data_IF_658398717731
#
_entry.id   IF_658398717731
#
_cell.length_a   1.000
_cell.length_b   1.000
_cell.length_c   1.000
_cell.angle_alpha   90.00
_cell.angle_beta   90.00
_cell.angle_gamma   90.00
#
_symmetry.space_group_name_H-M   'P 1'
#
loop_
_entity.id
_entity.type
_entity.pdbx_description
1 polymer ?
#
# COMPACT_ATOMS: atom_id res chain seq x y z
N UNK A 1 -23.35 11.26 21.06
CA UNK A 1 -22.87 10.37 20.28
C UNK A 1 -21.18 9.80 20.13
N UNK A 2 -21.59 9.01 21.09
CA UNK A 2 -19.84 8.25 21.29
C UNK A 2 -19.80 7.30 19.94
N UNK A 3 -18.98 7.93 18.96
CA UNK A 3 -18.51 7.18 17.99
C UNK A 3 -16.93 6.90 18.54
N UNK A 4 -17.19 5.57 19.45
CA UNK A 4 -15.73 4.65 19.94
C UNK A 4 -14.59 4.62 19.21
N UNK A 5 -13.53 4.83 19.62
CA UNK A 5 -12.18 4.32 19.00
C UNK A 5 -12.34 2.70 17.60
N UNK A 6 -13.11 2.33 18.11
CA UNK A 6 -13.61 1.05 17.62
C UNK A 6 -14.08 0.89 16.17
N UNK A 7 -15.04 2.33 15.56
CA UNK A 7 -15.28 2.61 14.55
C UNK A 7 -14.63 2.77 13.60
N UNK A 8 -13.45 3.60 14.25
CA UNK A 8 -11.99 4.13 13.16
C UNK A 8 -10.78 3.01 12.72
N UNK A 9 -10.82 2.28 14.22
CA UNK A 9 -10.31 1.31 14.19
C UNK A 9 -10.72 0.16 12.90
N UNK A 10 -12.11 -0.37 13.01
CA UNK A 10 -12.88 -1.08 11.95
C UNK A 10 -12.32 -0.49 10.56
N UNK A 11 -12.49 0.70 10.20
CA UNK A 11 -12.40 1.35 8.87
C UNK A 11 -10.78 1.17 8.87
N UNK A 12 -9.50 1.33 9.68
CA UNK A 12 -8.11 1.39 9.12
C UNK A 12 -8.08 -0.33 9.30
N UNK A 13 -8.26 -1.30 9.78
CA UNK A 13 -8.36 -2.78 9.52
C UNK A 13 -9.03 -3.01 8.21
N UNK A 14 -9.83 -2.84 7.94
CA UNK A 14 -10.18 -2.60 6.43
C UNK A 14 -9.57 -2.31 5.45
N UNK A 15 -8.89 -1.15 5.61
CA UNK A 15 -8.02 -0.49 4.30
C UNK A 15 -6.58 -1.01 4.57
N UNK A 16 -6.10 -1.56 5.76
CA UNK A 16 -4.85 -2.23 6.00
C UNK A 16 -4.90 -3.52 4.92
N UNK A 17 -6.24 -4.36 5.20
CA UNK A 17 -6.48 -5.39 4.81
C UNK A 17 -6.35 -5.61 2.98
N UNK A 18 -6.95 -4.41 2.49
CA UNK A 18 -6.80 -3.88 0.37
C UNK A 18 -5.81 -4.00 0.52
N UNK A 19 -5.01 -3.20 1.22
CA UNK A 19 -3.04 -2.95 1.24
C UNK A 19 -2.84 -4.43 0.92
N UNK A 20 -3.00 -5.12 2.07
CA UNK A 20 -2.32 -6.51 1.78
C UNK A 20 -2.42 -7.56 1.13
N UNK A 21 -3.72 -7.17 0.35
CA UNK A 21 -4.40 -8.28 -0.12
C UNK A 21 -4.05 -7.64 -1.93
N UNK A 22 -4.02 -5.94 -1.97
CA UNK A 22 -3.91 -5.44 -3.36
C UNK A 22 -2.05 -5.62 -3.63
N UNK A 23 -0.95 -5.97 -2.54
CA UNK A 23 0.08 -5.88 -2.95
C UNK A 23 0.56 -7.69 -3.72
N UNK A 24 -0.63 -8.34 -2.89
CA UNK A 24 -0.18 -10.03 -3.23
C UNK A 24 -0.96 -9.89 -4.52
N UNK A 25 -2.16 -9.49 -4.85
CA UNK A 25 -2.66 -9.35 -6.52
C UNK A 25 -1.52 -8.85 -7.21
N UNK A 26 -0.41 -7.42 -6.99
CA UNK A 26 0.51 -7.17 -7.89
C UNK A 26 1.70 -7.50 -7.81
N UNK A 27 1.79 -8.84 -6.81
CA UNK A 27 2.55 -9.70 -7.06
C UNK A 27 2.56 -10.94 -8.50
N UNK A 28 1.19 -11.12 -8.77
CA UNK A 28 1.13 -12.56 -9.64
C UNK A 28 0.98 -11.87 -11.21
N UNK A 29 1.15 -12.45 -11.56
CA UNK A 29 1.92 -12.69 -13.00
C UNK A 29 1.53 -11.50 -14.05
N UNK A 30 2.00 -10.47 -14.71
CA UNK A 30 1.74 -9.26 -15.31
C UNK A 30 0.44 -8.99 -16.62
N UNK A 31 0.33 -10.07 -17.11
CA UNK A 31 -0.95 -10.79 -17.99
C UNK A 31 -2.04 -10.73 -17.52
N UNK A 32 -2.40 -11.97 -16.72
CA UNK A 32 -3.35 -11.80 -15.76
C UNK A 32 -4.06 -10.96 -15.09
N UNK A 33 -2.94 -9.88 -14.89
CA UNK A 33 -3.20 -8.86 -13.62
C UNK A 33 -4.01 -7.85 -14.46
N UNK A 34 -3.76 -7.33 -16.04
CA UNK A 34 -4.24 -6.10 -16.40
C UNK A 34 -5.63 -6.65 -17.12
N UNK A 35 -6.45 -7.83 -16.58
CA UNK A 35 -7.94 -7.99 -16.76
C UNK A 35 -9.03 -7.45 -15.87
N UNK A 36 -8.22 -7.48 -14.45
CA UNK A 36 -9.23 -7.65 -13.57
C UNK A 36 -9.04 -6.45 -12.73
N UNK A 37 -8.66 -4.92 -13.07
CA UNK A 37 -8.61 -3.95 -12.71
C UNK A 37 -9.65 -3.25 -12.60
N UNK A 38 -10.06 -2.23 -11.79
CA UNK A 38 -11.10 -0.87 -11.58
C UNK A 38 -10.61 0.09 -11.60
N UNK A 39 -9.08 0.06 -11.87
CA UNK A 39 -8.28 1.50 -11.63
C UNK A 39 -7.16 1.08 -12.82
N UNK A 40 -6.72 1.72 -13.60
CA UNK A 40 -5.93 1.52 -14.58
C UNK A 40 -4.90 2.93 -14.88
N UNK A 41 -3.67 2.50 -14.57
CA UNK A 41 -2.62 3.87 -14.24
C UNK A 41 -1.31 3.30 -15.42
N UNK A 42 -0.52 3.59 -15.67
CA UNK A 42 0.66 3.17 -16.54
C UNK A 42 1.38 1.98 -15.58
N UNK A 43 1.80 0.83 -15.89
CA UNK A 43 2.78 -0.09 -15.29
C UNK A 43 3.67 -0.12 -14.17
N UNK A 44 4.26 1.68 -13.93
CA UNK A 44 4.75 2.32 -13.23
C UNK A 44 3.81 2.43 -11.93
N UNK A 45 2.24 2.21 -12.24
CA UNK A 45 2.04 2.44 -10.61
C UNK A 45 0.96 1.19 -10.65
N UNK A 46 1.26 -0.29 -10.77
CA UNK A 46 0.69 -1.35 -10.81
C UNK A 46 -0.11 -1.94 -9.16
N UNK A 47 0.78 -1.78 -8.46
CA UNK A 47 0.74 -2.00 -6.73
C UNK A 47 -0.06 -1.15 -6.25
N UNK A 48 -0.13 0.27 -6.49
CA UNK A 48 -1.27 1.07 -6.60
C UNK A 48 -2.37 1.06 -7.12
N UNK A 49 -2.72 0.80 -8.07
CA UNK A 49 -3.92 0.31 -8.91
C UNK A 49 -4.48 -0.73 -8.07
N UNK A 50 -3.92 -2.20 -7.74
CA UNK A 50 -4.58 -2.94 -6.92
C UNK A 50 -4.71 -2.86 -6.08
N UNK A 51 -3.90 -2.00 -5.28
CA UNK A 51 -5.00 -1.88 -3.61
C UNK A 51 -5.61 -0.66 -3.82
N UNK A 52 -5.98 0.43 -4.84
CA UNK A 52 -7.39 1.17 -4.79
C UNK A 52 -8.72 0.07 -5.45
N UNK A 53 -8.23 -0.44 -6.21
CA UNK A 53 -9.27 -1.48 -6.50
C UNK A 53 -9.62 -2.64 -5.51
N UNK A 54 -9.23 -2.57 -4.74
CA UNK A 54 -9.26 -3.86 -3.15
C UNK A 54 -10.20 -2.86 -2.16
N UNK A 55 -9.65 -1.75 -2.07
CA UNK A 55 -10.09 -0.46 -1.77
C UNK A 55 -12.13 -0.24 -2.30
N UNK A 56 -12.12 -0.36 -3.49
CA UNK A 56 -12.98 -0.08 -4.07
C UNK A 56 -14.01 -1.12 -3.65
N UNK A 57 -13.29 -2.60 -3.52
CA UNK A 57 -14.46 -3.35 -2.91
C UNK A 57 -15.21 -3.26 -2.10
N UNK A 58 -14.09 -2.71 -0.78
CA UNK A 58 -14.69 -2.55 0.67
C UNK A 58 -15.40 -1.57 0.39
N UNK A 59 -15.61 -0.44 -0.48
CA UNK A 59 -16.70 0.52 -0.30
C UNK A 59 -17.99 0.26 -0.64
N UNK A 60 -18.76 -1.41 -0.54
CA UNK A 60 -19.76 -1.38 -0.82
C UNK A 60 -20.48 -1.77 0.66
N UNK A 61 -19.17 -1.96 1.65
CA UNK A 61 -19.24 -2.18 3.33
C UNK A 61 -19.54 -0.76 3.91
N UNK A 62 -19.94 0.49 3.51
CA UNK A 62 -20.59 1.60 4.06
C UNK A 62 -18.99 2.54 4.20
N UNK A 63 -18.47 2.34 3.41
CA UNK A 63 -17.12 3.37 2.82
C UNK A 63 -17.08 3.72 1.45
N UNK A 64 -17.55 5.08 1.47
CA UNK A 64 -17.54 5.61 -0.23
C UNK A 64 -16.38 6.06 -0.62
N UNK A 65 -15.92 6.33 -1.92
CA UNK A 65 -15.13 6.83 -2.09
C UNK A 65 -15.21 7.91 -3.60
N UNK A 66 -14.03 9.09 -4.05
CA UNK A 66 -14.23 9.64 -5.12
C UNK A 66 -12.90 9.74 -6.03
N UNK A 67 -12.68 9.10 -6.42
CA UNK A 67 -12.41 8.98 -8.11
C UNK A 67 -11.68 9.95 -9.03
N UNK A 68 -10.95 10.68 -8.86
CA UNK A 68 -10.12 12.12 -9.83
C UNK A 68 -9.03 11.66 -10.82
N UNK A 69 -8.85 12.15 -11.99
CA UNK A 69 -7.92 12.32 -12.78
C UNK A 69 -6.83 13.43 -12.44
N UNK A 70 -5.30 13.23 -12.66
CA UNK A 70 -4.64 14.22 -12.42
C UNK A 70 -3.45 14.03 -13.16
N UNK A 71 -3.44 14.49 -14.58
CA UNK A 71 -2.98 14.31 -16.21
C UNK A 71 -3.29 12.73 -16.67
N UNK A 72 -2.37 12.27 -16.00
CA UNK A 72 -2.28 10.77 -16.49
C UNK A 72 -2.72 9.97 -15.47
N UNK A 73 -3.02 10.15 -14.31
CA UNK A 73 -3.24 9.09 -13.08
C UNK A 73 -4.83 9.49 -12.40
N UNK A 74 -5.26 8.11 -12.49
CA UNK A 74 -6.17 8.17 -11.96
C UNK A 74 -6.18 7.53 -10.73
N UNK A 75 -6.53 8.44 -9.39
CA UNK A 75 -6.66 8.67 -7.90
C UNK A 75 -7.65 8.43 -6.77
N UNK A 76 -7.33 8.00 -5.74
CA UNK A 76 -8.86 7.87 -5.17
C UNK A 76 -8.53 8.09 -3.75
N UNK A 77 -9.37 8.94 -3.07
CA UNK A 77 -9.84 9.06 -1.75
C UNK A 77 -11.10 8.70 -1.20
N UNK A 78 -10.62 8.19 -0.32
CA UNK A 78 -12.05 6.95 0.54
C UNK A 78 -12.41 8.47 1.37
N UNK A 79 -13.66 7.98 1.72
CA UNK A 79 -14.45 8.89 2.37
C UNK A 79 -15.14 7.70 3.52
N UNK A 80 -15.08 8.22 4.68
CA UNK A 80 -15.82 7.61 5.92
C UNK A 80 -16.86 8.67 6.51
N UNK A 81 -17.80 8.37 6.09
CA UNK A 81 -19.05 9.36 6.38
C UNK A 81 -19.48 9.46 8.06
N UNK A 82 -19.18 8.31 8.39
CA UNK A 82 -19.10 8.07 9.75
C UNK A 82 -18.48 9.09 10.88
N UNK A 83 -17.57 8.36 10.45
CA UNK A 83 -15.86 9.07 11.21
C UNK A 83 -15.56 10.90 10.81
N UNK A 84 -16.27 11.16 9.81
CA UNK A 84 -15.98 12.10 9.29
C UNK A 84 -14.62 11.97 8.99
N UNK A 85 -14.16 11.49 7.81
CA UNK A 85 -12.80 11.38 7.77
C UNK A 85 -12.23 11.03 6.43
N UNK A 86 -11.40 11.55 5.67
CA UNK A 86 -11.01 10.92 4.49
C UNK A 86 -10.12 10.34 4.27
N UNK A 87 -9.14 9.43 3.54
CA UNK A 87 -8.34 8.89 3.57
C UNK A 87 -7.77 8.48 2.20
N UNK A 88 -6.17 8.76 1.78
CA UNK A 88 -5.97 8.30 0.71
C UNK A 88 -4.57 7.53 1.17
N UNK A 89 -4.11 6.57 0.14
CA UNK A 89 -3.09 5.47 0.37
C UNK A 89 -1.95 5.87 -0.76
N UNK A 90 -0.60 5.98 -0.14
CA UNK A 90 0.64 5.91 -0.69
C UNK A 90 1.98 5.19 -0.11
N UNK A 91 2.78 5.15 -1.35
CA UNK A 91 3.80 4.50 -0.28
C UNK A 91 4.91 6.05 0.00
N UNK A 92 5.34 5.12 1.06
CA UNK A 92 6.43 6.44 1.89
C UNK A 92 7.80 7.11 0.71
N UNK A 93 7.91 6.72 -0.04
CA UNK A 93 8.64 6.67 -1.29
C UNK A 93 8.13 7.71 -1.61
N UNK A 94 6.68 7.64 -2.68
CA UNK A 94 5.71 8.37 -2.90
C UNK A 94 5.41 10.05 -2.38
N UNK A 95 5.40 9.65 -0.73
CA UNK A 95 5.52 10.63 -0.42
C UNK A 95 6.47 11.63 -0.12
N UNK A 96 7.55 11.00 0.39
CA UNK A 96 8.48 11.60 0.57
C UNK A 96 9.34 12.45 -1.21
N UNK A 97 9.08 11.96 -1.42
CA UNK A 97 9.29 12.53 -3.13
C UNK A 97 8.02 13.58 -3.78
N UNK A 98 6.79 13.47 -2.84
CA UNK A 98 5.62 14.56 -3.08
C UNK A 98 5.97 15.87 -2.08
N UNK A 99 6.85 15.82 -1.11
CA UNK A 99 7.34 16.78 0.15
C UNK A 99 8.28 17.38 -1.06
N UNK A 100 9.52 16.82 -1.22
CA UNK A 100 10.59 17.22 -1.89
C UNK A 100 10.05 18.18 -2.67
N UNK A 101 9.17 17.72 -4.16
CA UNK A 101 8.61 18.60 -5.38
C UNK A 101 7.99 19.84 -4.80
N UNK A 102 7.30 20.07 -3.67
CA UNK A 102 5.99 20.92 -3.56
C UNK A 102 6.79 22.54 -4.05
N UNK A 103 7.27 22.79 -3.44
CA UNK A 103 8.48 24.17 -4.19
C UNK A 103 8.64 24.41 -5.50
N UNK A 104 8.15 23.34 -6.09
CA UNK A 104 9.02 23.30 -7.51
C UNK A 104 8.28 23.16 -8.94
N UNK A 105 6.93 23.16 -7.95
CA UNK A 105 5.79 22.63 -9.15
C UNK A 105 5.25 24.09 -9.72
N UNK A 106 4.13 23.93 -11.04
CA UNK A 106 3.62 24.78 -11.29
C UNK A 106 2.29 24.63 -11.12
N UNK A 107 1.43 23.71 -10.71
CA UNK A 107 -0.09 23.14 -10.07
C UNK A 107 0.46 22.56 -8.99
N UNK A 108 -0.74 23.12 -7.94
CA UNK A 108 -0.91 22.12 -6.35
C UNK A 108 -0.38 20.66 -7.17
N UNK A 109 -0.03 20.61 -5.57
CA UNK A 109 0.01 19.07 -5.43
C UNK A 109 -1.50 18.36 -4.71
N UNK A 110 -2.39 17.64 -5.75
CA UNK A 110 -3.38 17.25 -4.95
C UNK A 110 -3.86 17.35 -3.53
N UNK A 111 -2.78 16.48 -2.85
CA UNK A 111 -2.56 16.12 -1.06
C UNK A 111 -2.41 17.48 -0.91
N UNK A 112 -1.97 18.48 -0.96
CA UNK A 112 -1.68 20.10 -0.21
C UNK A 112 -2.96 20.47 -0.54
N UNK A 113 -3.83 20.70 -1.52
CA UNK A 113 -4.81 21.05 -1.74
C UNK A 113 -6.00 20.28 -0.82
N UNK A 114 -5.75 19.01 -0.56
CA UNK A 114 -6.86 18.57 0.21
C UNK A 114 -6.68 18.93 1.66
N UNK A 115 -5.37 18.73 2.30
CA UNK A 115 -4.91 19.11 3.36
C UNK A 115 -5.28 20.68 3.76
N UNK A 116 -5.18 21.61 2.82
CA UNK A 116 -5.50 22.82 2.92
C UNK A 116 -6.95 23.05 3.74
N UNK A 117 -8.15 22.27 2.42
CA UNK A 117 -8.80 22.55 2.92
C UNK A 117 -9.60 21.77 4.09
N UNK A 118 -9.26 20.50 4.15
CA UNK A 118 -9.86 19.72 5.45
C UNK A 118 -8.96 19.73 6.89
N UNK A 119 -7.56 20.12 6.84
CA UNK A 119 -6.61 20.51 8.05
C UNK A 119 -6.07 22.18 8.30
N UNK A 120 -7.15 22.50 7.46
CA UNK A 120 -6.32 24.41 7.08
C UNK A 120 -6.48 24.77 8.60
N UNK A 121 -7.31 24.33 9.23
CA UNK A 121 -7.74 24.81 10.94
C UNK A 121 -6.34 24.22 11.83
N UNK A 122 -5.59 23.18 11.36
CA UNK A 122 -4.58 22.77 12.56
C UNK A 122 -3.28 23.05 12.17
N UNK A 123 -2.47 23.11 13.25
CA UNK A 123 -0.97 23.71 13.06
C UNK A 123 -0.27 22.42 13.18
N UNK A 124 1.06 22.63 12.42
CA UNK A 124 1.74 21.02 13.07
C UNK A 124 2.46 20.83 14.24
N UNK A 125 2.61 19.30 14.69
CA UNK A 125 3.41 19.73 16.09
C UNK A 125 4.62 19.58 15.74
N UNK A 126 5.44 19.60 14.69
CA UNK A 126 7.06 19.94 14.54
C UNK A 126 6.73 21.16 13.20
N UNK A 127 7.37 22.35 13.32
CA UNK A 127 7.61 23.27 12.16
C UNK A 127 9.18 22.87 12.25
N UNK A 128 9.25 22.06 10.85
CA UNK A 128 10.83 21.71 10.41
C UNK A 128 11.29 23.00 9.93
N UNK A 129 12.13 23.73 10.71
CA UNK A 129 13.26 24.83 9.58
C UNK A 129 14.15 24.69 9.51
N UNK A 130 13.97 25.20 7.94
CA UNK A 130 15.27 24.39 7.19
C UNK A 130 15.80 25.80 6.89
N UNK A 131 17.17 25.64 6.80
CA UNK A 131 18.02 27.00 6.82
C UNK A 131 18.13 28.05 5.23
N UNK A 132 17.19 27.13 4.86
CA UNK A 132 16.62 27.95 3.78
C UNK A 132 15.70 29.17 3.92
N UNK A 133 14.71 29.25 4.93
CA UNK A 133 13.76 30.35 5.73
C UNK A 133 14.17 31.68 5.72
N UNK A 134 15.63 31.79 5.19
CA UNK A 134 15.86 33.13 5.01
C UNK A 134 16.10 33.51 3.82
N UNK A 135 15.30 34.13 2.86
CA UNK A 135 15.14 34.58 1.86
C UNK A 135 15.19 33.11 0.61
N UNK A 136 13.52 33.15 -0.31
CA UNK A 136 13.64 32.97 -1.45
C UNK A 136 12.61 32.72 -2.18
N UNK A 137 11.59 33.83 -2.30
CA UNK A 137 10.51 34.16 -2.97
C UNK A 137 9.59 33.20 -3.59
N UNK A 138 9.41 32.35 -2.04
CA UNK A 138 8.11 30.98 -2.55
C UNK A 138 7.23 31.30 -3.16
N UNK A 139 7.50 30.08 -4.31
CA UNK A 139 6.02 30.03 -4.64
C UNK A 139 4.96 29.35 -3.86
N UNK A 140 4.56 29.92 -3.12
CA UNK A 140 2.98 29.48 -2.79
C UNK A 140 1.94 29.61 -3.48
N UNK A 141 0.93 28.60 -3.66
CA UNK A 141 -0.09 28.53 -4.19
C UNK A 141 -1.16 29.39 -3.71
N UNK A 142 -2.03 30.08 -3.91
CA UNK A 142 -2.81 31.28 -2.66
C UNK A 142 -3.94 30.38 -3.00
N UNK A 143 -4.79 30.95 -1.35
CA UNK A 143 -5.78 29.49 -0.74
C UNK A 143 -6.69 29.83 -2.18
N UNK A 144 -7.37 30.46 -2.77
CA UNK A 144 -8.04 30.56 -3.88
C UNK A 144 -7.50 29.22 -4.92
N UNK A 145 -6.58 29.47 -5.35
CA UNK A 145 -6.26 27.95 -6.00
C UNK A 145 -6.34 26.58 -5.94
N UNK A 146 -5.59 26.85 -3.90
CA UNK A 146 -5.72 25.53 -3.34
C UNK A 146 -7.57 25.01 -3.30
N UNK A 147 -8.25 26.14 -2.95
CA UNK A 147 -9.90 25.72 -2.70
C UNK A 147 -10.57 25.26 -3.95
N UNK A 148 -9.79 26.20 -5.39
CA UNK A 148 -10.67 25.80 -6.52
C UNK A 148 -10.01 24.43 -7.07
N UNK A 149 -8.51 24.25 -6.74
CA UNK A 149 -7.94 22.69 -7.25
C UNK A 149 -8.75 21.65 -6.32
N UNK A 150 -9.15 21.76 -4.69
CA UNK A 150 -9.89 20.62 -4.31
C UNK A 150 -11.20 20.82 -4.54
N UNK A 151 -12.04 21.98 -5.00
CA UNK A 151 -13.01 21.65 -5.58
C UNK A 151 -12.79 20.57 -6.86
N UNK A 152 -12.27 20.82 -8.09
CA UNK A 152 -12.39 19.95 -8.74
C UNK A 152 -11.89 18.51 -8.36
N UNK A 153 -11.49 18.20 -7.36
CA UNK A 153 -11.08 16.75 -6.97
C UNK A 153 -12.57 16.35 -6.14
N UNK A 154 -13.36 16.94 -5.15
CA UNK A 154 -14.22 16.77 -4.58
C UNK A 154 -15.73 17.08 -4.59
N UNK A 155 -15.70 18.28 -5.70
CA UNK A 155 -16.61 19.05 -6.30
C UNK A 155 -17.93 19.42 -4.81
N UNK A 156 -18.77 19.20 -5.22
CA UNK A 156 -19.95 19.33 -3.79
C UNK A 156 -20.33 18.13 -3.46
N UNK A 157 -19.37 17.17 -3.41
CA UNK A 157 -19.60 15.32 -3.13
C UNK A 157 -19.74 15.44 -1.01
N UNK A 158 -18.79 16.52 -0.28
CA UNK A 158 -18.41 16.53 0.52
C UNK A 158 -18.54 17.80 1.39
N UNK A 159 -18.82 17.84 2.22
CA UNK A 159 -18.99 19.18 3.22
C UNK A 159 -17.88 19.14 3.90
N UNK A 160 -16.40 19.82 3.17
CA UNK A 160 -15.40 19.92 3.37
C UNK A 160 -14.81 20.22 5.11
N UNK A 161 -15.79 20.85 5.63
CA UNK A 161 -15.76 21.90 7.17
C UNK A 161 -15.79 20.62 7.80
N UNK A 162 -16.97 19.60 7.69
CA UNK A 162 -16.79 18.72 8.85
C UNK A 162 -16.18 17.62 8.87
N UNK A 163 -14.82 17.19 8.01
CA UNK A 163 -14.06 16.34 7.14
C UNK A 163 -12.45 16.74 7.77
N UNK A 164 -11.78 15.29 8.58
CA UNK A 164 -10.42 16.20 8.15
C UNK A 164 -9.69 14.80 7.27
N UNK A 165 -8.61 15.27 7.31
CA UNK A 165 -7.98 14.50 6.00
C UNK A 165 -6.65 13.56 6.33
N UNK A 166 -6.90 12.49 6.31
CA UNK A 166 -5.83 11.16 6.38
C UNK A 166 -4.63 10.94 5.19
N UNK A 167 -3.43 10.73 5.78
CA UNK A 167 -2.67 9.44 4.89
C UNK A 167 -2.46 8.83 5.69
N UNK A 168 -2.54 7.55 4.77
CA UNK A 168 -2.07 6.29 4.84
C UNK A 168 -0.71 5.89 4.11
N UNK A 169 0.49 5.83 4.70
CA UNK A 169 1.73 5.49 4.63
C UNK A 169 2.59 3.93 4.53
N UNK A 170 2.54 3.97 3.22
CA UNK A 170 3.05 2.72 3.53
C UNK A 170 4.31 2.04 2.83
N UNK A 171 5.48 1.30 3.63
CA UNK A 171 6.75 0.71 3.29
C UNK A 171 6.46 -1.12 2.81
N UNK A 172 6.84 -1.66 2.10
CA UNK A 172 6.75 -3.20 1.27
C UNK A 172 8.12 -3.17 0.81
N UNK A 173 8.16 -4.57 1.08
CA UNK A 173 8.96 -5.46 0.57
C UNK A 173 8.95 -6.63 -0.38
N UNK A 174 8.79 -6.49 -0.74
CA UNK A 174 7.92 -7.42 -2.40
C UNK A 174 6.22 -7.02 -2.08
N UNK A 175 5.72 -8.20 -1.48
CA UNK A 175 4.51 -8.68 -1.29
C UNK A 175 3.88 -8.19 0.36
N UNK A 176 4.94 -7.84 1.02
CA UNK A 176 4.81 -7.85 2.26
C UNK A 176 4.78 -6.34 3.33
N UNK A 177 3.93 -5.78 3.47
CA UNK A 177 3.83 -4.58 4.41
C UNK A 177 5.05 -4.49 4.98
N UNK A 178 5.93 -3.34 5.63
CA UNK A 178 7.43 -3.27 6.32
C UNK A 178 7.16 -1.97 7.29
N UNK A 179 6.59 -1.14 7.05
CA UNK A 179 5.82 0.31 7.73
C UNK A 179 4.36 0.47 7.24
N UNK A 180 3.95 0.72 8.43
CA UNK A 180 2.26 1.51 8.29
C UNK A 180 2.39 2.49 9.18
N UNK A 181 2.06 3.88 8.44
CA UNK A 181 1.89 5.27 9.30
C UNK A 181 0.63 5.91 8.78
N UNK A 182 -0.33 6.65 9.86
CA UNK A 182 -1.20 7.19 9.83
C UNK A 182 -0.54 8.59 9.85
N UNK A 183 -0.86 9.63 9.21
CA UNK A 183 -0.52 10.82 8.90
C UNK A 183 -1.66 11.75 9.11
N UNK A 184 -1.89 12.70 9.44
CA UNK A 184 -2.49 14.03 8.97
C UNK A 184 -1.62 15.19 8.96
N UNK A 185 -1.29 16.05 7.95
CA UNK A 185 -0.73 16.40 7.54
C UNK A 185 -1.55 18.13 7.50
N UNK A 186 -0.59 19.13 7.08
CA UNK A 186 -0.93 20.39 6.84
C UNK A 186 -0.44 20.73 5.50
N UNK A 187 -0.89 21.53 4.89
CA UNK A 187 -0.88 22.62 3.24
C UNK A 187 0.26 21.77 2.82
N UNK A 188 1.63 22.50 3.63
CA UNK A 188 3.11 21.77 3.46
C UNK A 188 3.33 20.53 3.25
N UNK A 189 2.71 19.51 3.46
CA UNK A 189 2.85 18.10 3.92
C UNK A 189 3.69 18.21 5.65
N UNK A 190 3.45 18.64 6.21
CA UNK A 190 4.30 18.69 7.24
C UNK A 190 3.23 18.01 8.18
N UNK A 191 3.73 17.35 9.11
CA UNK A 191 3.33 16.33 10.33
C UNK A 191 2.92 17.17 11.14
N UNK A 192 1.06 16.94 11.65
CA UNK A 192 0.24 17.33 12.81
C UNK A 192 -0.27 16.31 13.64
N UNK A 193 -0.61 15.18 13.42
CA UNK A 193 -0.40 13.62 13.69
C UNK A 193 0.23 12.87 13.31
N UNK A 194 0.48 11.93 14.32
CA UNK A 194 1.33 10.92 13.82
C UNK A 194 0.66 9.68 14.72
N UNK A 195 0.53 8.66 13.60
CA UNK A 195 -0.32 7.38 14.49
C UNK A 195 0.62 6.24 13.54
N UNK A 196 1.74 5.18 13.92
CA UNK A 196 1.90 3.91 14.15
C UNK A 196 0.72 3.07 14.27
N UNK A 197 0.57 2.44 12.81
CA UNK A 197 -0.98 1.65 12.29
C UNK A 197 -0.56 0.34 12.29
N UNK A 198 0.94 0.01 12.14
CA UNK A 198 1.61 -1.92 11.68
C UNK A 198 1.03 -2.62 13.05
N UNK A 199 0.52 -2.66 13.78
CA UNK A 199 -0.45 -2.90 14.55
C UNK A 199 -2.11 -4.09 13.93
N UNK A 200 -2.48 -3.44 12.87
CA UNK A 200 -3.50 -3.63 12.11
C UNK A 200 -2.79 -4.58 11.15
N UNK A 201 -1.59 -4.94 10.60
CA UNK A 201 -1.25 -5.57 9.53
C UNK A 201 -1.63 -7.06 10.53
N UNK A 202 -2.19 -8.22 9.50
CA UNK A 202 -2.52 -8.81 10.46
C UNK A 202 -1.83 -10.05 10.48
N UNK A 203 -1.15 -10.23 11.48
CA UNK A 203 -0.67 -11.37 11.84
C UNK A 203 -1.51 -12.69 11.37
N UNK A 204 -1.07 -13.58 10.68
CA UNK A 204 -1.36 -14.56 10.09
C UNK A 204 -1.25 -15.76 11.21
N UNK A 205 -2.05 -15.60 12.21
CA UNK A 205 -1.81 -17.04 13.09
C UNK A 205 -2.45 -18.16 11.63
N UNK A 206 -1.13 -19.21 11.82
CA UNK A 206 -1.84 -20.33 10.48
C UNK A 206 -2.96 -20.87 11.05
N UNK A 207 -3.94 -21.11 9.93
CA UNK A 207 -4.69 -21.93 10.38
C UNK A 207 -4.47 -23.51 10.48
N UNK A 208 -4.10 -23.80 11.64
CA UNK A 208 -3.84 -25.07 11.80
C UNK A 208 -3.90 -25.31 13.14
N UNK A 209 -4.78 -24.65 14.00
CA UNK A 209 -5.26 -25.81 14.73
C UNK A 209 -6.32 -27.05 14.05
N UNK A 210 -5.62 -27.81 13.76
CA UNK A 210 -6.10 -29.18 13.16
C UNK A 210 -6.51 -29.51 15.02
N UNK A 211 -7.77 -30.16 14.91
CA UNK A 211 -8.25 -30.77 16.14
C UNK A 211 -8.13 -32.17 16.13
N UNK A 212 -6.90 -32.07 17.64
CA UNK A 212 -5.90 -32.86 17.36
C UNK A 212 -7.48 -34.39 18.03
N UNK A 213 -7.25 -35.09 17.00
CA UNK A 213 -7.79 -36.42 17.18
C UNK A 213 -7.45 -37.09 17.77
N UNK A 214 -7.89 -37.40 19.05
CA UNK A 214 -7.21 -38.76 20.04
C UNK A 214 -8.01 -39.81 19.23
N UNK A 215 -7.49 -40.32 18.83
CA UNK A 215 -7.66 -41.85 18.14
C UNK A 215 -6.40 -42.90 18.67
N UNK A 216 -6.69 -43.65 19.86
CA UNK A 216 -6.12 -44.15 20.37
C UNK A 216 -6.16 -45.64 19.43
N UNK A 217 -5.50 -46.05 18.90
CA UNK A 217 -5.57 -47.76 18.32
C UNK A 217 -4.38 -48.27 18.78
N UNK A 218 -3.91 -48.74 19.46
CA UNK A 218 -3.02 -50.48 19.83
C UNK A 218 -3.52 -51.07 18.61
N UNK A 219 -2.82 -52.18 17.94
CA UNK A 219 -1.34 -52.79 18.34
C UNK A 219 -1.01 -52.91 16.27
N UNK A 220 0.10 -53.35 16.50
CA UNK A 220 0.90 -54.22 16.77
C UNK A 220 2.29 -54.36 16.25
N UNK A 221 3.55 -54.48 17.50
CA UNK A 221 4.82 -54.87 17.37
C UNK A 221 5.53 -55.63 16.32
N UNK A 222 6.00 -55.44 14.89
CA UNK A 222 7.27 -57.24 14.77
C UNK A 222 7.52 -56.18 13.49
N UNK A 223 8.97 -56.50 13.96
CA UNK A 223 10.46 -56.78 13.15
C UNK A 223 10.82 -55.20 12.60
N UNK A 224 12.02 -55.64 13.28
CA UNK A 224 13.34 -55.16 12.58
C UNK A 224 13.61 -55.71 11.49
N UNK A 225 14.06 -54.62 10.42
CA UNK A 225 14.80 -55.22 9.58
C UNK A 225 16.17 -54.29 9.32
N UNK A 226 17.36 -54.79 9.54
CA UNK A 226 18.93 -54.67 9.62
C UNK A 226 19.19 -54.04 8.19
N UNK A 227 19.74 -52.74 8.10
CA UNK A 227 20.69 -51.92 7.15
C UNK A 227 21.86 -53.01 7.26
N UNK A 228 21.99 -53.33 6.05
CA UNK A 228 23.07 -53.99 5.50
C UNK A 228 23.79 -52.88 4.70
N UNK A 229 25.40 -52.73 4.66
CA UNK A 229 26.51 -51.61 3.98
C UNK A 229 26.76 -52.71 2.82
N UNK A 230 26.75 -51.68 2.25
CA UNK A 230 27.76 -51.42 0.86
C UNK A 230 27.11 -51.88 -0.52
N UNK A 231 26.37 -50.49 -1.06
CA UNK A 231 26.55 -50.75 -2.68
C UNK A 231 27.08 -49.20 -2.80
N UNK A 232 28.27 -48.79 -3.41
CA UNK A 232 28.46 -47.69 -4.12
C UNK A 232 28.44 -47.59 -5.67
N UNK A 233 27.89 -46.49 -5.99
CA UNK A 233 27.66 -45.80 -7.43
C UNK A 233 28.53 -46.25 -8.39
N UNK A 234 28.01 -46.89 -9.52
CA UNK A 234 29.28 -47.01 -10.71
C UNK A 234 29.23 -45.41 -11.58
N UNK A 235 30.58 -44.71 -11.75
CA UNK A 235 30.52 -44.57 -12.64
C UNK A 235 30.84 -44.63 -13.92
N UNK A 236 30.27 -44.29 -14.84
CA UNK A 236 30.07 -45.00 -16.21
C UNK A 236 31.39 -43.87 -16.71
N UNK A 237 32.29 -44.30 -17.09
CA UNK A 237 33.42 -43.51 -18.15
C UNK A 237 33.31 -44.53 -19.29
N UNK A 238 32.64 -43.60 -20.40
CA UNK A 238 32.42 -44.08 -21.85
C UNK A 238 33.96 -43.33 -22.48
N UNK A 239 35.31 -43.79 -22.70
CA UNK A 239 36.01 -43.29 -23.71
C UNK A 239 36.27 -44.57 -24.55
N UNK A 240 36.97 -44.43 -25.58
CA UNK A 240 36.95 -44.66 -26.74
C UNK A 240 35.78 -45.19 -28.17
N UNK A 241 36.60 -45.09 -29.60
CA UNK A 241 37.70 -43.94 -30.08
C UNK A 241 37.43 -44.54 -31.43
N UNK A 242 37.78 -43.73 -32.09
CA UNK A 242 38.12 -43.90 -33.63
C UNK A 242 37.31 -44.35 -34.88
N UNK A 243 37.15 -43.59 -35.80
CA UNK A 243 38.36 -43.15 -36.76
C UNK A 243 37.80 -42.62 -37.79
N UNK A 244 38.72 -41.73 -38.25
CA UNK A 244 38.77 -40.92 -39.81
C UNK A 244 37.82 -40.54 -40.16
N UNK A 245 37.48 -38.82 -41.39
CA UNK A 245 38.92 -38.84 -42.20
C UNK A 245 38.71 -37.35 -42.64
N UNK A 246 39.99 -36.12 -42.88
CA UNK A 246 40.16 -35.03 -43.75
C UNK A 246 38.97 -34.17 -44.20
N UNK A 247 38.99 -33.02 -44.17
CA UNK A 247 39.64 -32.13 -45.09
C UNK A 247 39.47 -30.95 -44.85
N UNK A 248 40.70 -30.02 -43.95
CA UNK A 248 41.08 -28.84 -44.78
C UNK A 248 40.41 -27.30 -44.67
N UNK A 249 40.73 -26.14 -43.92
CA UNK A 249 41.58 -25.36 -44.88
C UNK A 249 42.28 -24.68 -43.38
#
# INVERSE_FOLDING_TARGET
MFYSNDSIEKILRKIVFAIENGLEDAGCSCNDYRSAKKIENSTHFFYSDAINSKILDLCVDGLSAVRFKRISWNLLVVIDEINKRTYNVMTKETFENAKKKLASRNTPYYLQSICHVENGNFNPCFEQMTLEGLDNGEKFFTNDKLANDYYKIFGNKIDSSEYSHYTIVYSHERESITELELLKLDENLETIEHQDISEYITPQLPLYEAPYSENQNKAETKNNLRLKPGVKPQLKNNDNENNNEKRQS
#
